data_IF_074834260402
#
_entry.id   IF_074834260402
#
_cell.length_a   1.000
_cell.length_b   1.000
_cell.length_c   1.000
_cell.angle_alpha   90.00
_cell.angle_beta   90.00
_cell.angle_gamma   90.00
#
_symmetry.space_group_name_H-M   'P 1'
#
loop_
_entity.id
_entity.type
_entity.pdbx_description
1 polymer ?
#
# COMPACT_ATOMS: atom_id res chain seq x y z
N UNK A 1 -9.22 16.74 -13.10
CA UNK A 1 -7.75 17.05 -13.42
C UNK A 1 -7.03 15.98 -12.38
N UNK A 2 -5.70 15.87 -12.87
CA UNK A 2 -4.90 15.09 -11.66
C UNK A 2 -4.85 15.75 -10.53
N UNK A 3 -4.43 17.06 -10.15
CA UNK A 3 -4.28 17.48 -9.27
C UNK A 3 -5.30 17.01 -8.16
N UNK A 4 -6.76 17.02 -8.60
CA UNK A 4 -7.76 16.79 -7.68
C UNK A 4 -7.52 15.35 -7.08
N UNK A 5 -7.50 14.35 -8.34
CA UNK A 5 -7.24 13.07 -8.14
C UNK A 5 -6.06 12.67 -7.17
N UNK A 6 -4.66 13.56 -6.78
CA UNK A 6 -3.82 13.58 -6.10
C UNK A 6 -4.06 13.90 -4.38
N UNK A 7 -4.78 15.16 -4.65
CA UNK A 7 -5.42 15.57 -3.54
C UNK A 7 -6.10 14.89 -2.55
N UNK A 8 -7.21 14.28 -3.44
CA UNK A 8 -8.50 12.82 -2.97
C UNK A 8 -7.48 11.71 -2.46
N UNK A 9 -6.40 11.12 -3.46
CA UNK A 9 -6.08 10.11 -3.26
C UNK A 9 -5.37 10.05 -1.96
N UNK A 10 -4.45 11.09 -1.37
CA UNK A 10 -3.27 11.67 -0.69
C UNK A 10 -4.15 11.78 0.99
N UNK A 11 -5.73 12.66 1.03
CA UNK A 11 -6.32 12.26 2.00
C UNK A 11 -6.77 10.70 1.67
N UNK A 12 -7.48 10.15 1.63
CA UNK A 12 -8.23 8.92 1.61
C UNK A 12 -7.25 7.78 1.81
N UNK A 13 -6.08 8.18 1.57
CA UNK A 13 -5.20 7.27 2.28
C UNK A 13 -4.80 7.27 3.61
N UNK A 14 -4.22 8.69 3.63
CA UNK A 14 -3.86 9.34 5.16
C UNK A 14 -4.67 8.36 6.21
N UNK A 15 -6.33 8.95 5.70
CA UNK A 15 -7.50 8.37 6.64
C UNK A 15 -7.21 6.48 6.91
N UNK A 16 -6.75 6.30 5.25
CA UNK A 16 -6.99 4.35 6.04
C UNK A 16 -5.54 3.88 6.55
N UNK A 17 -4.43 4.83 5.84
CA UNK A 17 -3.17 4.46 7.22
C UNK A 17 -3.42 4.77 8.73
N UNK A 18 -4.29 5.54 9.00
CA UNK A 18 -4.26 6.08 10.45
C UNK A 18 -5.05 4.58 11.22
N UNK A 19 -6.23 4.12 10.37
CA UNK A 19 -6.90 3.18 10.86
C UNK A 19 -6.06 1.80 10.86
N UNK A 20 -5.81 1.52 10.03
CA UNK A 20 -4.98 0.54 9.77
C UNK A 20 -3.36 -0.04 10.78
N UNK A 21 -3.07 1.67 11.39
CA UNK A 21 -2.57 1.30 12.75
C UNK A 21 -2.76 1.29 13.54
N UNK A 22 -4.34 1.70 14.23
CA UNK A 22 -5.30 1.40 15.40
C UNK A 22 -5.64 -0.12 15.12
N UNK A 23 -5.80 -0.74 14.01
CA UNK A 23 -5.91 -2.36 13.60
C UNK A 23 -4.55 -3.32 14.10
N UNK A 24 -3.67 -2.07 13.91
CA UNK A 24 -2.39 -2.90 14.17
C UNK A 24 -2.13 -3.54 16.10
N UNK A 25 -2.36 -1.76 16.59
CA UNK A 25 -2.60 -2.03 17.93
C UNK A 25 -3.96 -2.85 18.51
N UNK A 26 -4.88 -3.16 17.71
CA UNK A 26 -5.73 -4.24 18.32
C UNK A 26 -4.93 -5.75 18.29
N UNK A 27 -4.50 -5.71 16.47
CA UNK A 27 -3.58 -6.96 16.69
C UNK A 27 -2.73 -7.24 17.90
N UNK A 28 -1.71 -6.23 18.51
CA UNK A 28 -0.80 -6.14 19.23
C UNK A 28 -1.57 -6.78 20.32
N UNK A 29 -2.45 -6.41 20.59
CA UNK A 29 -3.37 -6.23 22.06
C UNK A 29 -3.73 -8.22 21.68
N UNK A 30 -4.51 -8.56 21.14
CA UNK A 30 -5.06 -9.94 20.88
C UNK A 30 -3.77 -11.26 20.87
N UNK A 31 -2.90 -10.41 20.32
CA UNK A 31 -1.92 -11.53 19.56
C UNK A 31 -0.83 -11.81 20.98
N UNK A 32 -0.73 -10.92 22.13
CA UNK A 32 0.26 -10.26 22.72
C UNK A 32 1.39 -10.30 22.38
N UNK A 33 1.65 -9.18 21.14
CA UNK A 33 2.76 -9.20 21.20
C UNK A 33 2.92 -7.60 20.46
N UNK A 34 4.02 -6.81 20.78
CA UNK A 34 4.13 -5.31 20.75
C UNK A 34 4.91 -5.52 19.13
N UNK A 35 4.57 -4.37 18.46
CA UNK A 35 5.65 -2.97 17.77
C UNK A 35 5.79 -2.44 17.97
N UNK A 36 6.97 -2.44 18.42
CA UNK A 36 7.79 -1.46 18.75
C UNK A 36 8.38 -0.38 17.79
N UNK A 37 7.75 0.25 17.59
CA UNK A 37 8.33 1.50 16.70
C UNK A 37 7.30 2.75 16.97
N UNK A 38 8.17 4.08 17.24
CA UNK A 38 7.83 4.96 16.85
C UNK A 38 7.08 5.58 15.97
N UNK A 39 7.39 5.40 14.96
CA UNK A 39 6.13 5.65 13.50
C UNK A 39 5.50 4.09 12.54
N UNK A 40 4.76 3.60 13.22
CA UNK A 40 3.91 2.58 12.42
C UNK A 40 3.05 2.24 11.04
N UNK A 41 3.49 1.75 10.62
CA UNK A 41 2.72 1.84 9.49
C UNK A 41 1.88 1.18 8.66
N UNK A 42 1.15 0.98 7.53
CA UNK A 42 0.52 -0.44 7.09
C UNK A 42 1.11 -1.56 6.77
N UNK A 43 2.20 -1.41 6.40
CA UNK A 43 3.16 -2.59 6.15
C UNK A 43 3.78 -3.22 7.53
N UNK A 44 3.95 -2.87 8.70
CA UNK A 44 3.66 -3.44 9.65
C UNK A 44 2.80 -4.03 10.34
N UNK A 45 1.21 -3.43 10.08
CA UNK A 45 -0.04 -3.95 10.33
C UNK A 45 0.45 -5.02 9.37
N UNK A 46 0.60 -5.10 7.72
CA UNK A 46 0.57 -6.48 7.22
C UNK A 46 1.30 -7.12 7.61
N UNK A 47 2.78 -6.86 7.86
CA UNK A 47 3.30 -8.00 8.44
C UNK A 47 2.63 -8.82 9.98
N UNK A 48 1.98 -8.04 10.85
CA UNK A 48 1.14 -8.64 11.76
C UNK A 48 0.60 -9.74 11.84
N UNK A 49 -0.60 -9.02 10.47
CA UNK A 49 -1.66 -9.74 9.65
C UNK A 49 -0.83 -11.63 9.22
N UNK A 50 -0.17 -11.12 8.71
CA UNK A 50 0.65 -12.15 8.01
C UNK A 50 1.33 -13.61 9.08
N UNK A 51 2.13 -13.05 10.10
CA UNK A 51 2.89 -14.00 10.95
C UNK A 51 1.69 -14.08 12.27
N UNK A 52 0.72 -13.77 12.41
CA UNK A 52 0.07 -14.18 13.83
C UNK A 52 -1.34 -14.38 13.67
N UNK A 53 -2.35 -14.02 12.14
CA UNK A 53 -3.83 -13.91 11.92
C UNK A 53 -4.00 -14.99 11.11
N UNK A 54 -2.80 -15.58 10.39
CA UNK A 54 -3.10 -16.73 8.97
C UNK A 54 -3.06 -15.75 7.90
N UNK A 55 -3.12 -14.48 7.84
CA UNK A 55 -3.52 -13.52 6.48
C UNK A 55 -1.82 -14.03 5.38
N UNK A 56 -1.24 -15.05 5.47
CA UNK A 56 -0.28 -15.33 4.45
C UNK A 56 -1.07 -15.13 2.85
N UNK A 57 -2.13 -15.67 2.53
CA UNK A 57 -2.84 -15.61 1.35
C UNK A 57 -3.36 -14.15 1.23
N UNK A 58 -3.32 -12.88 1.48
CA UNK A 58 -3.97 -11.88 1.64
C UNK A 58 -2.75 -10.61 1.19
N UNK A 59 -3.07 -9.75 0.07
CA UNK A 59 -2.45 -9.32 -0.70
C UNK A 59 -2.66 -7.77 -0.13
N UNK A 60 -1.35 -7.47 -0.14
CA UNK A 60 -0.95 -6.15 0.76
C UNK A 60 -1.32 -4.95 -0.63
N UNK A 61 -1.34 -3.75 -0.31
CA UNK A 61 -1.90 -2.30 -0.49
C UNK A 61 -0.81 -1.56 -0.68
N UNK A 62 0.82 -2.01 -0.93
CA UNK A 62 2.10 -1.50 -0.57
C UNK A 62 2.39 -0.50 -2.15
N UNK A 63 1.95 -0.95 -3.44
CA UNK A 63 1.88 -0.06 -4.41
C UNK A 63 1.02 1.10 -4.40
N UNK A 64 0.11 1.25 -3.67
CA UNK A 64 -0.53 2.57 -3.28
C UNK A 64 -0.01 3.27 -2.61
N UNK A 65 0.53 2.54 -1.64
CA UNK A 65 2.10 2.96 -0.25
C UNK A 65 3.00 4.04 -1.10
N UNK A 66 3.44 3.25 -2.18
CA UNK A 66 4.62 4.07 -3.34
C UNK A 66 3.73 4.97 -4.15
N UNK A 67 2.96 4.58 -4.66
CA UNK A 67 2.52 6.03 -5.80
C UNK A 67 2.03 6.94 -4.65
N UNK A 68 1.39 6.90 -3.68
CA UNK A 68 1.17 7.77 -2.42
C UNK A 68 2.19 8.59 -1.83
N UNK A 69 3.66 7.98 -2.28
CA UNK A 69 4.75 8.40 -1.72
C UNK A 69 5.10 9.75 -2.70
N UNK A 70 5.60 9.10 -4.20
CA UNK A 70 5.64 9.27 -5.23
C UNK A 70 4.93 10.73 -5.09
N UNK A 71 3.53 10.68 -5.34
CA UNK A 71 2.31 11.77 -5.23
C UNK A 71 3.00 12.90 -3.91
N UNK A 72 3.71 12.65 -2.97
CA UNK A 72 3.41 13.36 -1.79
C UNK A 72 5.03 14.31 -2.00
N UNK A 73 5.63 13.39 -2.24
CA UNK A 73 6.96 14.06 -2.06
C UNK A 73 7.97 14.60 -3.39
N UNK A 74 7.84 13.53 -4.18
CA UNK A 74 8.69 13.68 -6.06
C UNK A 74 7.59 14.47 -6.67
N UNK A 75 6.03 15.09 -6.70
CA UNK A 75 5.27 15.68 -7.20
C UNK A 75 4.55 15.11 -8.35
N UNK A 76 4.41 13.48 -8.01
CA UNK A 76 4.01 12.81 -8.97
C UNK A 76 4.87 12.19 -9.98
N UNK A 77 6.61 12.14 -10.16
CA UNK A 77 7.76 12.28 -10.85
C UNK A 77 7.81 10.89 -9.86
N UNK A 78 8.29 9.40 -10.73
CA UNK A 78 9.20 8.60 -10.58
C UNK A 78 10.38 8.31 -10.86
N UNK A 79 11.04 9.08 -10.06
CA UNK A 79 12.48 9.98 -10.22
C UNK A 79 13.50 8.05 -10.74
N UNK A 80 13.99 8.39 -11.82
CA UNK A 80 15.18 7.43 -12.11
C UNK A 80 14.34 6.03 -13.07
N UNK A 81 13.01 5.90 -12.82
CA UNK A 81 12.05 4.70 -12.80
C UNK A 81 12.91 3.80 -14.08
N UNK A 82 12.76 4.81 -15.08
CA UNK A 82 13.02 3.51 -16.50
C UNK A 82 14.74 3.27 -16.34
N UNK A 83 15.66 4.23 -15.73
CA UNK A 83 16.72 4.17 -15.70
C UNK A 83 16.73 2.29 -14.61
N UNK A 84 16.18 2.79 -13.91
CA UNK A 84 16.16 1.80 -12.64
C UNK A 84 15.51 0.33 -13.55
N UNK A 85 14.79 0.77 -14.03
CA UNK A 85 14.02 -0.50 -14.69
C UNK A 85 14.90 -1.58 -15.99
N UNK A 86 15.70 -0.75 -16.48
CA UNK A 86 16.81 -1.09 -17.35
C UNK A 86 17.92 -1.53 -16.66
N UNK A 87 18.03 -1.03 -15.47
CA UNK A 87 19.53 -1.71 -14.52
C UNK A 87 19.52 -3.43 -14.70
N UNK A 88 20.51 -3.46 -15.13
CA UNK A 88 21.00 -5.20 -15.21
C UNK A 88 22.09 -5.41 -14.15
N UNK A 89 22.10 -4.46 -13.00
CA UNK A 89 22.61 -4.58 -11.61
C UNK A 89 22.03 -5.20 -10.60
N UNK A 90 22.26 -5.39 -9.22
CA UNK A 90 21.65 -5.89 -7.93
C UNK A 90 20.54 -4.52 -7.50
N UNK A 91 19.72 -4.57 -7.89
CA UNK A 91 18.41 -3.45 -7.45
C UNK A 91 18.76 -3.38 -5.68
N UNK A 92 18.49 -2.01 -4.84
CA UNK A 92 18.31 -1.88 -3.58
C UNK A 92 16.52 -1.93 -3.12
N UNK A 93 16.92 -2.36 -1.92
CA UNK A 93 15.58 -2.49 -1.08
C UNK A 93 14.66 -1.15 -1.34
N UNK A 94 14.72 0.03 -2.05
CA UNK A 94 14.23 1.00 -2.16
C UNK A 94 13.90 1.23 -3.17
N UNK A 95 15.34 0.77 -4.48
CA UNK A 95 14.11 0.45 -6.01
C UNK A 95 13.65 -0.37 -6.08
N UNK A 96 13.45 -1.66 -5.41
CA UNK A 96 12.36 -2.83 -5.51
C UNK A 96 11.06 -2.73 -5.59
N UNK A 97 10.38 -1.95 -4.17
CA UNK A 97 9.14 -1.11 -4.02
C UNK A 97 9.06 -0.25 -5.22
N UNK A 98 9.46 0.53 -6.00
CA UNK A 98 9.22 1.34 -7.33
C UNK A 98 8.83 0.39 -8.59
N UNK A 99 9.87 -0.15 -8.56
CA UNK A 99 9.66 -1.24 -9.86
C UNK A 99 8.33 -2.52 -9.63
N UNK A 100 7.99 -2.97 -8.78
CA UNK A 100 7.10 -3.44 -8.52
C UNK A 100 5.76 -2.87 -8.33
N UNK A 101 5.45 -1.68 -8.05
CA UNK A 101 4.27 -0.99 -7.89
C UNK A 101 3.85 -0.55 -8.54
N UNK A 102 4.59 0.29 -9.59
CA UNK A 102 4.06 1.05 -11.00
C UNK A 102 3.64 0.01 -11.87
N UNK A 103 4.58 -1.30 -12.36
CA UNK A 103 3.70 -2.43 -13.07
C UNK A 103 2.73 -3.17 -12.61
N UNK A 104 2.53 -3.16 -11.35
CA UNK A 104 1.23 -3.73 -10.80
C UNK A 104 0.47 -3.05 -10.98
N UNK A 105 0.09 -1.55 -10.25
CA UNK A 105 -0.83 -0.03 -10.45
C UNK A 105 -1.12 -0.83 -12.54
N UNK A 106 -0.42 -0.25 -13.15
CA UNK A 106 -0.82 -0.58 -14.70
C UNK A 106 -1.39 -2.16 -14.68
N UNK A 107 -1.20 -3.18 -14.67
CA UNK A 107 -1.07 -4.24 -14.82
C UNK A 107 -2.47 -4.90 -14.59
N UNK A 108 -2.81 -4.30 -13.00
CA UNK A 108 -4.41 -4.48 -12.13
C UNK A 108 -4.93 -3.56 -13.01
N UNK A 109 -5.17 -2.68 -14.13
CA UNK A 109 -5.39 -1.44 -14.78
C UNK A 109 -6.69 -0.76 -13.65
N UNK A 110 -5.49 -0.21 -12.50
CA UNK A 110 -6.06 0.77 -12.03
C UNK A 110 -5.81 2.11 -11.97
N UNK A 111 -5.91 2.61 -13.80
CA UNK A 111 -5.63 3.94 -13.95
C UNK A 111 -4.38 4.71 -14.09
N UNK A 112 -3.30 3.74 -13.38
CA UNK A 112 -2.21 4.62 -13.96
C UNK A 112 -1.30 4.28 -14.82
N UNK A 113 -0.57 4.93 -15.65
CA UNK A 113 0.15 5.36 -16.69
C UNK A 113 1.59 5.92 -16.23
N UNK A 114 2.54 5.85 -17.10
CA UNK A 114 3.69 6.71 -16.98
C UNK A 114 4.24 7.03 -18.12
N UNK A 115 4.34 8.77 -18.20
CA UNK A 115 5.11 9.11 -19.55
C UNK A 115 6.43 8.92 -20.04
N UNK A 116 6.99 9.77 -20.73
CA UNK A 116 8.19 10.41 -21.42
C UNK A 116 9.09 9.97 -20.01
N UNK A 117 8.62 11.03 -19.69
CA UNK A 117 9.77 12.05 -18.32
C UNK A 117 9.57 11.20 -16.95
N UNK A 118 8.60 9.82 -17.06
CA UNK A 118 8.59 9.10 -15.44
C UNK A 118 7.14 9.84 -14.49
N UNK A 119 6.65 10.90 -15.57
CA UNK A 119 4.96 11.08 -14.66
C UNK A 119 4.54 10.39 -14.55
N UNK A 120 3.75 9.95 -13.37
CA UNK A 120 2.76 9.26 -12.66
C UNK A 120 1.48 10.03 -13.17
N UNK A 121 0.95 9.36 -14.51
CA UNK A 121 -0.67 10.04 -14.51
C UNK A 121 -1.66 9.16 -13.92
N UNK A 122 -2.56 9.18 -13.63
CA UNK A 122 -3.58 9.06 -12.69
C UNK A 122 -4.96 9.75 -13.63
N UNK A 123 -6.02 8.35 -14.44
CA UNK A 123 -7.35 9.03 -15.08
C UNK A 123 -8.13 8.84 -13.80
N UNK A 124 -9.73 8.70 -14.52
CA UNK A 124 -10.92 8.66 -13.66
C UNK A 124 -10.80 6.81 -13.16
N UNK A 125 -10.41 6.31 -13.56
CA UNK A 125 -10.59 4.84 -12.94
C UNK A 125 -9.56 4.45 -11.23
N UNK A 126 -8.58 5.56 -10.99
CA UNK A 126 -7.31 5.01 -10.00
C UNK A 126 -8.39 5.29 -8.72
N UNK A 127 -9.18 6.74 -8.32
CA UNK A 127 -9.52 6.97 -7.06
C UNK A 127 -10.44 5.37 -6.70
N UNK A 128 -11.23 5.16 -7.66
CA UNK A 128 -12.36 4.03 -7.80
C UNK A 128 -11.32 2.51 -7.60
N UNK A 129 -10.41 2.32 -8.11
CA UNK A 129 -9.33 1.05 -7.51
C UNK A 129 -9.15 1.22 -6.32
N UNK A 130 -8.36 2.72 -5.82
CA UNK A 130 -7.88 2.76 -4.55
C UNK A 130 -8.83 2.43 -3.64
N UNK A 131 -10.17 2.96 -3.44
CA UNK A 131 -11.20 2.68 -2.95
C UNK A 131 -11.45 1.03 -2.77
N UNK A 132 -11.46 0.68 -4.11
CA UNK A 132 -11.74 -1.01 -3.91
C UNK A 132 -10.76 -1.88 -3.64
N UNK A 133 -9.34 -1.37 -3.33
CA UNK A 133 -8.17 -2.23 -2.73
C UNK A 133 -8.60 -2.05 -1.47
N UNK A 134 -8.68 -0.67 -0.82
CA UNK A 134 -8.65 -0.42 0.68
C UNK A 134 -9.64 -1.63 0.81
N UNK A 135 -11.11 -1.73 0.49
CA UNK A 135 -12.46 -2.32 1.14
C UNK A 135 -12.05 -3.94 1.06
N UNK A 136 -11.52 -3.99 -0.13
CA UNK A 136 -10.87 -5.84 -0.07
C UNK A 136 -10.20 -6.13 1.04
N UNK A 137 -8.91 -5.22 1.17
CA UNK A 137 -7.99 -5.38 2.35
C UNK A 137 -8.51 -5.79 3.27
N UNK A 138 -9.29 -4.47 4.23
CA UNK A 138 -9.93 -3.87 5.27
C UNK A 138 -10.90 -5.53 5.49
N UNK A 139 -11.29 -6.03 4.27
CA UNK A 139 -12.50 -7.41 4.29
C UNK A 139 -12.01 -8.77 5.28
N UNK A 140 -10.54 -8.71 3.90
CA UNK A 140 -9.72 -9.71 4.35
C UNK A 140 -9.50 -10.02 5.66
N UNK A 141 -8.89 -8.51 6.10
CA UNK A 141 -8.39 -8.39 6.87
C UNK A 141 -9.25 -8.62 8.20
N UNK A 142 -10.37 -8.19 8.18
CA UNK A 142 -11.23 -8.40 9.69
C UNK A 142 -11.46 -9.92 9.54
N UNK A 143 -11.83 -10.43 8.36
CA UNK A 143 -11.76 -12.41 8.59
C UNK A 143 -10.93 -12.82 9.27
N UNK A 144 -9.30 -12.36 8.90
CA UNK A 144 -8.57 -13.16 9.42
C UNK A 144 -8.26 -12.71 11.09
N UNK A 145 -8.74 -11.29 11.47
CA UNK A 145 -8.56 -11.32 13.19
C UNK A 145 -9.87 -12.24 13.68
N UNK A 146 -11.40 -11.72 13.09
CA UNK A 146 -12.29 -12.70 13.49
C UNK A 146 -11.82 -13.96 13.87
N UNK A 147 -11.43 -14.99 12.70
CA UNK A 147 -10.90 -16.20 12.26
C UNK A 147 -10.12 -16.51 13.62
N UNK A 148 -8.57 -15.68 13.77
CA UNK A 148 -8.10 -15.76 14.52
C UNK A 148 -8.70 -15.52 16.35
N UNK A 149 -9.66 -14.74 16.47
CA UNK A 149 -10.35 -14.61 18.19
C UNK A 149 -11.11 -15.90 18.19
N UNK A 150 -11.86 -16.33 17.11
CA UNK A 150 -13.09 -17.05 17.03
C UNK A 150 -11.98 -18.68 17.54
N UNK A 151 -10.91 -18.57 17.61
CA UNK A 151 -9.91 -19.38 17.64
C UNK A 151 -9.24 -19.57 19.47
N UNK A 152 -9.44 -18.48 19.92
CA UNK A 152 -8.77 -17.99 21.32
C UNK A 152 -10.45 -18.55 22.48
N UNK A 153 -11.26 -18.44 21.82
CA UNK A 153 -12.27 -18.87 22.78
C UNK A 153 -13.28 -20.42 22.66
#
# INVERSE_FOLDING_TARGET
MQLTRRSVFLTIFGLFEHRMVDCLALMDDLSSKTTDKTRKTIEDCHKRLKRNFGGKSIKDVDHLAVIRNIMAHSDGVAEDYKTLSCKKTKKTEYEKPLLRAIPRAMAENAGVSINMFNDILMDDRFLMYAVGEFERYVNELNTAVRTYQSRLT
#
